data_IF_715474140756
#
_entry.id   IF_715474140756
#
_cell.length_a   1.000
_cell.length_b   1.000
_cell.length_c   1.000
_cell.angle_alpha   90.00
_cell.angle_beta   90.00
_cell.angle_gamma   90.00
#
_symmetry.space_group_name_H-M   'P 1'
#
loop_
_entity.id
_entity.type
_entity.pdbx_description
1 polymer ?
#
# COMPACT_ATOMS: atom_id res chain seq x y z
N UNK A 1 -28.29 15.13 18.10
CA UNK A 1 -26.72 15.65 17.71
C UNK A 1 -26.81 14.20 17.00
N UNK A 2 -26.48 13.68 15.46
CA UNK A 2 -26.45 13.28 14.68
C UNK A 2 -24.86 12.53 14.91
N UNK A 3 -24.53 11.47 15.09
CA UNK A 3 -22.74 10.93 14.82
C UNK A 3 -23.08 10.55 13.67
N UNK A 4 -22.60 11.40 12.79
CA UNK A 4 -22.22 10.57 11.37
C UNK A 4 -21.33 9.53 11.70
N UNK A 5 -21.25 8.51 11.38
CA UNK A 5 -20.44 7.38 11.71
C UNK A 5 -19.77 7.63 10.23
N UNK A 6 -18.14 8.55 10.10
CA UNK A 6 -17.84 8.47 9.00
C UNK A 6 -16.92 7.24 8.52
N UNK A 7 -17.98 5.91 7.70
CA UNK A 7 -17.19 5.22 6.95
C UNK A 7 -16.50 5.57 6.03
N UNK A 8 -14.87 5.53 6.43
CA UNK A 8 -13.80 6.15 5.48
C UNK A 8 -13.87 5.25 4.54
N UNK A 9 -13.77 5.49 3.60
CA UNK A 9 -13.46 4.84 2.20
C UNK A 9 -12.02 4.40 1.97
N UNK A 10 -11.35 5.09 2.58
CA UNK A 10 -9.99 4.74 2.39
C UNK A 10 -9.54 4.86 3.93
N UNK A 11 -8.49 3.71 3.89
CA UNK A 11 -7.75 3.33 5.54
C UNK A 11 -6.67 2.83 4.95
N UNK A 12 -5.32 3.23 5.88
CA UNK A 12 -4.17 2.75 5.58
C UNK A 12 -3.52 1.98 7.35
N UNK A 13 -2.65 1.00 7.28
CA UNK A 13 -2.44 0.39 8.06
C UNK A 13 -1.17 -0.41 7.82
N UNK A 14 -0.13 -0.52 8.91
CA UNK A 14 0.72 -1.25 9.12
C UNK A 14 2.34 -0.78 10.12
N UNK A 15 3.01 -1.27 9.49
CA UNK A 15 4.45 -0.61 10.75
C UNK A 15 5.08 0.81 10.45
N UNK A 16 4.76 0.41 9.07
CA UNK A 16 5.22 2.13 8.60
C UNK A 16 4.35 3.28 9.36
N UNK A 17 3.44 3.19 9.69
CA UNK A 17 2.79 4.79 10.57
C UNK A 17 3.14 4.61 12.17
N UNK A 18 3.29 5.86 12.15
CA UNK A 18 3.67 6.13 13.64
C UNK A 18 2.38 6.39 14.34
N UNK A 19 2.49 5.72 15.47
CA UNK A 19 1.48 5.49 16.86
C UNK A 19 1.72 6.59 17.76
N UNK A 20 0.48 7.36 17.98
CA UNK A 20 0.32 7.62 19.53
C UNK A 20 1.09 7.38 20.83
N UNK A 21 1.51 8.07 21.52
CA UNK A 21 1.45 7.10 23.11
C UNK A 21 -0.02 5.98 23.43
N UNK A 22 -0.78 6.89 23.13
CA UNK A 22 -2.62 6.43 23.14
C UNK A 22 -2.45 4.94 22.80
N UNK A 23 -1.40 4.42 21.83
CA UNK A 23 -1.88 3.13 20.75
C UNK A 23 -2.45 3.67 19.04
N UNK A 24 -3.14 4.89 19.24
CA UNK A 24 -4.17 5.39 18.09
C UNK A 24 -3.37 5.46 17.18
N UNK A 25 -3.25 5.20 15.65
CA UNK A 25 -2.24 6.02 14.75
C UNK A 25 -2.82 7.58 14.75
N UNK A 26 -1.57 7.92 14.35
CA UNK A 26 -1.07 9.36 14.22
C UNK A 26 -1.12 10.11 12.97
N UNK A 27 -1.44 9.29 11.76
CA UNK A 27 -2.53 9.48 10.59
C UNK A 27 -3.34 9.21 9.92
N UNK A 28 -4.17 9.81 8.75
CA UNK A 28 -5.14 9.62 8.49
C UNK A 28 -4.82 10.05 6.90
N UNK A 29 -5.37 8.71 6.24
CA UNK A 29 -5.29 8.57 4.64
C UNK A 29 -6.57 9.89 4.56
N UNK A 30 -5.69 11.03 3.61
CA UNK A 30 -6.61 11.15 2.87
C UNK A 30 -6.79 11.49 1.46
N UNK A 31 -5.89 10.98 1.08
CA UNK A 31 -5.78 10.70 -1.36
C UNK A 31 -5.08 9.83 -1.03
N UNK A 32 -5.29 9.58 -2.30
CA UNK A 32 -4.51 8.19 -2.47
C UNK A 32 -4.38 8.53 -4.23
N UNK A 33 -3.63 8.34 -4.68
CA UNK A 33 -3.05 8.66 -6.19
C UNK A 33 -2.15 7.30 -7.00
N UNK A 34 -2.50 6.86 -8.01
CA UNK A 34 -1.44 5.76 -8.19
C UNK A 34 -1.73 5.64 -9.90
N UNK A 35 -0.28 4.89 -10.15
CA UNK A 35 -0.30 4.42 -11.59
C UNK A 35 -0.10 2.94 -11.88
N UNK A 36 -0.83 2.60 -12.01
CA UNK A 36 -0.72 0.79 -12.45
C UNK A 36 -0.78 0.49 -13.87
N UNK A 37 -0.26 -0.74 -14.53
CA UNK A 37 -0.27 -0.92 -15.63
C UNK A 37 0.26 -2.32 -15.73
N UNK A 38 -0.44 -3.71 -16.49
CA UNK A 38 0.11 -4.69 -16.50
C UNK A 38 1.67 -4.83 -17.01
N UNK A 39 1.98 -5.51 -16.10
CA UNK A 39 4.13 -5.86 -16.26
C UNK A 39 4.48 -4.45 -15.90
N UNK A 40 4.23 -3.48 -15.07
CA UNK A 40 4.97 -2.74 -14.78
C UNK A 40 5.04 -2.30 -13.57
N UNK A 41 6.22 -1.87 -12.73
CA UNK A 41 6.09 -1.62 -11.23
C UNK A 41 5.06 -0.65 -10.96
N UNK A 42 4.29 -0.81 -9.80
CA UNK A 42 3.25 0.39 -9.73
C UNK A 42 3.91 1.10 -8.44
N UNK A 43 3.23 2.40 -8.30
CA UNK A 43 3.72 3.29 -7.81
C UNK A 43 2.51 3.89 -7.29
N UNK A 44 2.63 4.25 -6.24
CA UNK A 44 1.62 5.01 -5.15
C UNK A 44 1.91 6.40 -4.16
N UNK A 45 1.23 7.12 -4.68
CA UNK A 45 1.65 8.64 -3.99
C UNK A 45 0.15 8.52 -2.43
N UNK A 46 0.84 9.21 -1.46
CA UNK A 46 0.04 8.95 -0.38
C UNK A 46 -0.33 10.44 0.63
N UNK A 47 -1.13 10.48 0.16
CA UNK A 47 -1.42 11.78 1.41
C UNK A 47 -2.31 11.49 2.70
N UNK A 48 -1.21 11.87 4.05
CA UNK A 48 -1.74 12.11 5.53
C UNK A 48 -1.86 13.01 6.15
N UNK A 49 -2.76 13.38 6.59
CA UNK A 49 -3.21 14.32 7.51
C UNK A 49 -2.66 13.82 9.14
N UNK A 50 -2.37 14.88 10.01
CA UNK A 50 -2.93 15.03 11.60
C UNK A 50 -3.84 14.92 11.63
N UNK A 51 -4.85 14.47 13.02
CA UNK A 51 -6.08 13.98 13.21
C UNK A 51 -6.46 15.74 14.14
N UNK A 52 -7.33 16.51 13.75
CA UNK A 52 -7.61 17.72 13.77
C UNK A 52 -7.71 18.02 15.46
N UNK A 53 -7.79 16.99 16.25
CA UNK A 53 -8.13 17.32 17.53
C UNK A 53 -6.73 16.41 18.41
N UNK A 54 -5.51 16.57 18.08
CA UNK A 54 -4.34 16.12 18.30
C UNK A 54 -4.35 16.73 19.58
N UNK A 55 -3.99 16.09 20.73
CA UNK A 55 -3.40 16.77 22.03
C UNK A 55 -1.78 17.31 22.28
N UNK A 56 -1.43 16.84 20.92
CA UNK A 56 -0.12 17.53 20.75
C UNK A 56 0.29 18.87 20.24
N UNK A 57 1.31 19.40 20.46
CA UNK A 57 1.21 21.04 19.69
C UNK A 57 1.84 20.72 18.18
N UNK A 58 1.38 21.80 17.68
CA UNK A 58 1.88 21.96 16.46
C UNK A 58 2.73 21.03 15.97
N UNK A 59 4.10 21.56 16.94
CA UNK A 59 5.63 21.40 16.59
C UNK A 59 5.83 19.58 16.80
N UNK A 60 5.60 19.25 17.64
CA UNK A 60 5.30 17.54 17.85
C UNK A 60 4.88 17.00 16.53
N UNK A 61 3.83 17.53 15.99
CA UNK A 61 3.27 16.80 14.82
C UNK A 61 4.27 16.92 13.63
N UNK A 62 4.44 17.81 13.42
CA UNK A 62 5.71 18.35 12.04
C UNK A 62 6.99 17.26 12.67
N UNK A 63 7.30 16.85 13.75
CA UNK A 63 8.54 16.44 14.17
C UNK A 63 7.93 14.06 14.24
N UNK A 64 7.27 13.67 13.56
CA UNK A 64 7.22 12.54 13.82
C UNK A 64 8.41 12.11 12.53
N UNK A 65 9.59 11.11 12.78
CA UNK A 65 10.41 10.96 12.34
C UNK A 65 10.31 9.85 11.01
N UNK A 66 9.97 10.78 9.64
CA UNK A 66 10.03 9.84 8.72
C UNK A 66 10.66 9.08 8.13
N UNK A 67 11.85 9.30 8.70
CA UNK A 67 12.49 8.09 8.34
C UNK A 67 12.34 6.63 8.77
N UNK A 68 12.00 6.71 9.65
CA UNK A 68 11.34 5.21 10.16
C UNK A 68 10.29 4.41 9.89
N UNK A 69 9.70 5.27 8.68
CA UNK A 69 8.76 5.27 7.93
C UNK A 69 9.20 4.43 6.33
N UNK A 70 10.30 4.98 6.66
CA UNK A 70 10.83 4.28 5.37
C UNK A 70 11.87 3.02 5.30
N UNK A 71 11.15 2.20 4.39
CA UNK A 71 11.32 0.65 4.46
C UNK A 71 10.56 -0.16 4.92
N UNK A 72 9.82 0.54 5.74
CA UNK A 72 7.88 -0.41 6.65
C UNK A 72 7.08 -0.78 5.61
N UNK A 73 6.52 -1.49 5.60
CA UNK A 73 5.20 -2.41 4.98
C UNK A 73 4.21 -1.32 5.50
N UNK A 74 3.36 -1.11 4.42
CA UNK A 74 2.24 -0.03 4.32
C UNK A 74 0.93 -0.61 3.17
N UNK A 75 -0.07 -0.82 4.19
CA UNK A 75 -1.56 -0.95 3.41
C UNK A 75 -2.28 -0.42 3.11
N UNK A 76 -2.93 -0.05 2.39
CA UNK A 76 -4.15 0.87 1.95
C UNK A 76 -5.42 0.21 1.88
N UNK A 77 -5.93 0.24 2.31
CA UNK A 77 -7.96 -0.26 2.27
C UNK A 77 -8.54 0.10 1.24
N UNK A 78 -9.22 -0.20 0.94
CA UNK A 78 -9.77 0.80 0.22
C UNK A 78 -11.18 0.40 -0.25
N UNK A 79 -12.28 0.91 0.39
CA UNK A 79 -13.82 0.50 0.11
C UNK A 79 -14.31 0.68 -1.12
N UNK A 80 -14.84 -0.35 -1.75
CA UNK A 80 -15.39 -0.02 -3.07
C UNK A 80 -17.31 -0.55 -2.80
N UNK A 81 -17.59 0.65 -3.82
CA UNK A 81 -19.16 0.74 -3.41
C UNK A 81 -19.41 -0.35 -4.96
N UNK A 82 -19.98 -1.31 -4.41
CA UNK A 82 -20.28 -1.92 -5.51
C UNK A 82 -21.40 -1.33 -6.52
N UNK A 83 -20.73 -1.68 -8.09
CA UNK A 83 -21.94 -1.41 -8.84
C UNK A 83 -23.32 -1.14 -9.31
N UNK A 84 -23.86 -2.04 -8.72
CA UNK A 84 -25.29 -2.45 -8.35
C UNK A 84 -25.97 -1.86 -9.69
N UNK A 85 -26.36 -2.67 -11.18
CA UNK A 85 -27.22 -2.97 -11.98
C UNK A 85 -28.48 -3.94 -11.02
N UNK A 86 -29.37 -3.74 -10.47
CA UNK A 86 -30.11 -4.98 -9.91
C UNK A 86 -30.91 -5.39 -11.06
N UNK A 87 -30.56 -6.55 -11.90
CA UNK A 87 -31.45 -7.48 -11.97
C UNK A 87 -31.66 -8.74 -11.17
N UNK A 88 -32.79 -8.68 -10.63
CA UNK A 88 -33.16 -9.52 -9.51
C UNK A 88 -33.19 -9.29 -8.18
N UNK A 89 -33.48 -8.33 -7.50
CA UNK A 89 -33.42 -7.80 -6.10
C UNK A 89 -32.41 -7.63 -5.35
N UNK A 90 -31.40 -8.91 -6.03
CA UNK A 90 -29.85 -8.98 -4.84
C UNK A 90 -29.09 -7.73 -5.48
N UNK A 91 -29.50 -6.58 -4.61
CA UNK A 91 -28.21 -5.06 -4.60
C UNK A 91 -26.58 -5.39 -4.49
N UNK A 92 -26.10 -4.67 -4.85
CA UNK A 92 -24.77 -4.18 -4.90
C UNK A 92 -23.99 -5.83 -5.42
N UNK A 93 -23.84 -6.05 -6.66
CA UNK A 93 -23.21 -6.79 -7.38
C UNK A 93 -21.62 -6.09 -7.34
N UNK A 94 -20.46 -6.63 -6.72
CA UNK A 94 -19.32 -5.73 -6.86
C UNK A 94 -18.68 -4.87 -5.51
N UNK A 95 -19.75 -5.17 -4.16
CA UNK A 95 -19.19 -4.02 -3.31
C UNK A 95 -17.57 -4.99 -3.01
N UNK A 96 -16.91 -4.71 -2.16
CA UNK A 96 -16.06 -5.21 -1.11
C UNK A 96 -14.68 -4.40 -1.31
N UNK A 97 -13.94 -5.15 -0.55
CA UNK A 97 -12.13 -4.19 0.07
C UNK A 97 -11.30 -4.35 -0.77
N UNK A 98 -10.80 -3.56 -1.33
CA UNK A 98 -9.43 -3.67 -1.58
C UNK A 98 -8.53 -3.24 -1.34
N UNK A 99 -6.94 -4.44 -1.15
CA UNK A 99 -6.12 -3.69 -0.61
C UNK A 99 -5.26 -3.79 -0.87
N UNK A 100 -4.26 -2.66 -0.67
CA UNK A 100 -2.70 -2.06 -1.52
C UNK A 100 -1.89 -1.94 -0.76
N UNK A 101 -1.10 -3.52 -0.92
CA UNK A 101 0.05 -3.30 0.21
C UNK A 101 1.31 -3.11 -0.56
N UNK A 102 2.69 -2.10 -0.21
CA UNK A 102 3.87 -2.07 -0.53
C UNK A 102 4.69 -1.79 0.44
N UNK A 103 5.82 -1.54 0.04
CA UNK A 103 6.90 -0.44 0.77
C UNK A 103 6.82 0.84 0.77
N UNK A 104 7.29 1.48 2.03
CA UNK A 104 7.46 3.09 1.64
C UNK A 104 8.81 3.52 1.38
N UNK A 105 9.03 3.83 0.28
CA UNK A 105 10.30 4.26 -0.42
C UNK A 105 10.65 5.48 -0.32
N UNK A 106 9.58 6.82 0.17
CA UNK A 106 10.24 7.98 0.21
C UNK A 106 9.05 8.31 1.25
N UNK A 107 9.38 9.45 1.89
CA UNK A 107 8.11 10.31 3.12
C UNK A 107 8.92 11.58 3.22
N UNK A 108 7.56 12.33 3.18
CA UNK A 108 8.13 13.96 3.17
C UNK A 108 6.87 14.67 3.96
N UNK A 109 7.51 15.57 4.64
CA UNK A 109 6.72 16.71 5.40
C UNK A 109 6.38 17.86 4.28
N UNK A 110 4.90 18.05 4.42
CA UNK A 110 4.42 18.94 3.14
C UNK A 110 4.25 20.24 3.76
N UNK A 111 4.16 20.60 5.30
CA UNK A 111 3.70 21.77 5.47
C UNK A 111 2.50 21.58 6.52
N UNK A 112 2.21 22.45 7.23
CA UNK A 112 1.13 22.41 7.91
C UNK A 112 -0.10 23.71 7.74
N UNK A 113 -1.13 22.99 7.79
CA UNK A 113 -2.19 24.62 7.51
C UNK A 113 -3.50 24.35 8.26
N UNK A 114 -3.65 25.21 9.44
CA UNK A 114 -4.98 24.86 10.42
C UNK A 114 -4.74 24.14 11.39
N UNK A 115 -3.94 24.26 11.75
CA UNK A 115 -2.98 22.83 12.84
C UNK A 115 -3.35 21.46 12.56
N UNK A 116 -2.94 21.34 11.45
CA UNK A 116 -2.71 19.99 10.74
C UNK A 116 -1.78 19.93 10.12
N UNK A 117 -0.73 18.87 10.60
CA UNK A 117 0.21 18.72 9.55
C UNK A 117 -0.05 17.50 8.29
N UNK A 118 0.50 18.10 7.23
CA UNK A 118 0.55 17.12 6.19
C UNK A 118 1.73 16.55 5.64
N UNK A 119 1.54 14.86 4.89
CA UNK A 119 2.71 13.99 5.16
C UNK A 119 2.54 13.31 3.57
N UNK A 120 3.34 13.29 2.64
CA UNK A 120 3.48 12.51 1.49
C UNK A 120 4.10 11.71 1.39
N UNK A 121 3.86 10.23 1.22
CA UNK A 121 4.22 8.73 1.17
C UNK A 121 4.52 8.43 -0.11
N UNK A 122 5.62 7.91 -0.46
CA UNK A 122 5.50 6.91 -1.84
C UNK A 122 5.63 5.78 -1.50
N UNK A 123 4.46 4.26 -2.29
CA UNK A 123 4.56 2.92 -1.82
C UNK A 123 5.05 2.54 -2.98
N UNK A 124 5.89 1.75 -2.81
CA UNK A 124 6.15 0.85 -4.16
C UNK A 124 5.91 -0.62 -3.69
N UNK A 125 5.80 -1.72 -4.49
CA UNK A 125 5.86 -3.31 -3.99
C UNK A 125 6.79 -3.69 -3.53
N UNK A 126 7.55 -4.55 -2.98
CA UNK A 126 8.79 -5.13 -2.65
C UNK A 126 9.55 -5.63 -3.39
N UNK A 127 9.08 -5.71 -5.10
CA UNK A 127 9.67 -6.02 -5.96
C UNK A 127 10.37 -4.87 -6.32
N UNK A 128 10.02 -4.02 -6.44
CA UNK A 128 11.06 -2.70 -6.69
C UNK A 128 12.64 -2.67 -5.72
N UNK A 129 12.32 -3.33 -4.96
CA UNK A 129 13.81 -3.89 -3.78
C UNK A 129 14.93 -4.14 -4.41
N UNK A 130 14.23 -4.95 -5.33
CA UNK A 130 15.24 -6.58 -6.28
C UNK A 130 16.50 -5.06 -7.27
N UNK A 131 14.77 -4.31 -8.10
CA UNK A 131 15.92 -3.34 -8.85
C UNK A 131 17.00 -2.43 -8.08
N UNK A 132 16.80 -1.86 -7.44
CA UNK A 132 18.04 -1.43 -6.38
C UNK A 132 18.93 -2.18 -5.86
N UNK A 133 19.48 -3.35 -6.29
CA UNK A 133 20.41 -4.72 -5.63
C UNK A 133 20.97 -5.11 -7.36
N UNK A 134 22.03 -4.72 -7.73
CA UNK A 134 22.41 -6.02 -8.69
C UNK A 134 23.22 -6.88 -8.31
N UNK A 135 23.11 -8.10 -8.42
CA UNK A 135 24.22 -9.03 -7.56
C UNK A 135 23.95 -10.65 -9.34
N UNK A 136 25.34 -10.71 -9.50
CA UNK A 136 25.82 -11.40 -10.91
C UNK A 136 25.93 -12.98 -10.03
N UNK A 137 24.95 -13.32 -11.30
CA UNK A 137 24.63 -15.17 -10.57
C UNK A 137 24.89 -15.75 -12.01
N UNK A 138 26.11 -16.62 -11.83
CA UNK A 138 26.18 -17.60 -12.87
C UNK A 138 25.04 -18.41 -12.71
N UNK A 139 24.05 -18.88 -13.99
CA UNK A 139 23.28 -19.82 -13.88
C UNK A 139 24.05 -20.45 -14.83
N UNK A 140 23.80 -22.08 -14.51
CA UNK A 140 24.39 -23.09 -15.31
C UNK A 140 23.31 -23.55 -16.18
N UNK A 141 23.94 -23.96 -17.15
CA UNK A 141 22.39 -24.30 -18.04
C UNK A 141 21.78 -25.88 -17.89
N UNK A 142 20.50 -25.64 -17.30
CA UNK A 142 19.27 -26.43 -17.47
C UNK A 142 18.13 -26.54 -18.53
N UNK A 143 18.56 -26.47 -19.49
CA UNK A 143 16.88 -26.34 -20.50
C UNK A 143 16.22 -27.60 -19.71
N UNK A 144 14.91 -27.06 -18.95
CA UNK A 144 13.89 -28.11 -19.00
C UNK A 144 12.66 -27.21 -18.77
N UNK A 145 11.08 -27.31 -19.75
CA UNK A 145 10.51 -26.48 -19.53
C UNK A 145 9.83 -26.94 -18.60
N UNK A 146 9.90 -26.48 -17.28
CA UNK A 146 9.18 -27.11 -15.99
C UNK A 146 9.87 -26.22 -14.95
N UNK A 147 11.50 -25.58 -14.92
CA UNK A 147 12.19 -25.18 -13.96
C UNK A 147 11.95 -23.79 -13.74
N UNK A 148 11.12 -22.64 -14.26
CA UNK A 148 11.20 -21.61 -13.94
C UNK A 148 10.67 -20.95 -12.83
N UNK A 149 9.91 -22.08 -11.62
CA UNK A 149 9.05 -21.44 -10.53
C UNK A 149 9.77 -21.02 -8.84
N UNK A 150 11.60 -21.81 -9.45
CA UNK A 150 12.17 -22.33 -7.80
C UNK A 150 14.17 -22.27 -8.04
N UNK A 151 13.96 -20.40 -7.61
CA UNK A 151 15.75 -20.46 -7.39
C UNK A 151 15.66 -19.00 -7.56
N UNK A 152 14.72 -18.19 -7.33
CA UNK A 152 14.92 -16.70 -6.82
C UNK A 152 13.95 -16.34 -5.59
N UNK A 153 14.31 -16.79 -4.63
CA UNK A 153 14.80 -16.32 -3.30
C UNK A 153 15.63 -16.31 -2.42
N UNK A 154 15.48 -14.93 -2.79
CA UNK A 154 16.96 -14.11 -2.28
C UNK A 154 16.21 -13.66 -1.14
N UNK A 155 16.68 -13.45 0.17
CA UNK A 155 16.58 -12.78 1.33
C UNK A 155 15.66 -11.76 1.72
N UNK A 156 14.41 -11.78 1.09
CA UNK A 156 13.08 -11.25 1.39
C UNK A 156 12.04 -11.66 2.20
N UNK A 157 11.15 -11.22 2.98
CA UNK A 157 10.44 -11.87 3.45
C UNK A 157 8.81 -11.51 2.30
N UNK A 158 8.72 -11.96 1.04
CA UNK A 158 7.37 -11.72 0.67
C UNK A 158 7.32 -12.94 -0.89
N UNK A 159 5.80 -13.19 -0.28
CA UNK A 159 5.34 -14.16 -0.80
C UNK A 159 4.93 -13.88 -2.30
N UNK A 160 5.58 -14.54 -3.25
CA UNK A 160 4.91 -14.12 -4.79
C UNK A 160 3.70 -15.03 -5.21
N UNK A 161 2.78 -15.13 -5.14
CA UNK A 161 1.83 -15.88 -5.68
C UNK A 161 1.73 -15.89 -7.26
N UNK A 162 2.46 -16.97 -7.30
CA UNK A 162 2.36 -17.43 -9.22
C UNK A 162 0.67 -17.78 -9.09
N UNK A 163 0.01 -17.35 -10.05
CA UNK A 163 -1.02 -17.82 -10.89
C UNK A 163 -0.91 -17.67 -12.08
N UNK A 164 -0.72 -18.95 -13.00
CA UNK A 164 -0.39 -19.56 -14.18
C UNK A 164 -1.94 -20.35 -14.76
N UNK A 165 -2.92 -19.61 -15.36
CA UNK A 165 -3.91 -20.60 -15.72
C UNK A 165 -3.69 -20.60 -17.46
N UNK A 166 -2.95 -21.58 -17.83
CA UNK A 166 -2.71 -21.78 -19.46
C UNK A 166 -3.54 -22.80 -19.66
N UNK A 167 -4.56 -22.62 -20.25
CA UNK A 167 -5.35 -23.62 -21.00
C UNK A 167 -5.11 -24.28 -22.15
N UNK A 168 -4.05 -25.00 -21.86
CA UNK A 168 -4.20 -25.81 -23.68
C UNK A 168 -5.33 -26.57 -24.11
N UNK A 169 -6.16 -25.93 -25.43
CA UNK A 169 -6.80 -26.33 -26.21
C UNK A 169 -5.88 -27.13 -27.69
N UNK A 170 -5.77 -28.29 -27.77
CA UNK A 170 -4.95 -29.07 -28.79
C UNK A 170 -6.01 -29.37 -29.85
N UNK A 171 -6.16 -29.07 -31.28
CA UNK A 171 -6.75 -29.85 -32.16
C UNK A 171 -5.81 -29.05 -33.39
#
# INVERSE_FOLDING_TARGET
MFKFDTNRTLTASGPALPTLPTGEDALHLVAIEGNEHLSKIYTYTLDFLTPANLPMLSEEAANFDLNEMVGQELTVTVQLDGMGTASLGLGNVGAGTREISGIVTEARFMGQRNGQSRYQVIVRPWVHLADQQSNYRIFHGRRQPGTYGKKITVHYVGYLRWRFAITFRAS
#
